data_IF_023078702558
#
_entry.id   IF_023078702558
#
_cell.length_a   1.000
_cell.length_b   1.000
_cell.length_c   1.000
_cell.angle_alpha   90.00
_cell.angle_beta   90.00
_cell.angle_gamma   90.00
#
_symmetry.space_group_name_H-M   'P 1'
#
loop_
_entity.id
_entity.type
_entity.pdbx_description
1 polymer ?
#
# COMPACT_ATOMS: atom_id res chain seq x y z
N UNK A 1 28.19 14.98 -1.54
CA UNK A 1 28.32 14.62 -2.80
C UNK A 1 28.21 15.85 -4.07
N UNK A 2 29.40 15.98 -4.51
CA UNK A 2 29.56 16.77 -5.92
C UNK A 2 29.04 17.18 -6.59
N UNK A 3 28.14 17.32 -7.61
CA UNK A 3 27.36 16.82 -8.85
C UNK A 3 28.11 17.78 -10.07
N UNK A 4 28.49 17.38 -11.04
CA UNK A 4 29.34 17.83 -12.46
C UNK A 4 28.11 18.15 -13.34
N UNK A 5 27.13 17.42 -13.20
CA UNK A 5 25.67 17.85 -14.48
C UNK A 5 24.38 17.86 -13.55
N UNK A 6 23.75 18.15 -13.98
CA UNK A 6 22.49 18.06 -13.54
C UNK A 6 21.06 18.11 -15.32
N UNK A 7 20.32 17.13 -15.44
CA UNK A 7 19.70 17.06 -15.96
C UNK A 7 18.07 16.50 -15.71
N UNK A 8 17.11 17.37 -16.02
CA UNK A 8 15.75 17.50 -15.54
C UNK A 8 15.20 16.61 -16.58
N UNK A 9 14.54 15.22 -15.93
CA UNK A 9 14.06 14.26 -16.86
C UNK A 9 12.33 14.42 -17.13
N UNK A 10 11.56 15.31 -15.72
CA UNK A 10 10.31 15.61 -15.78
C UNK A 10 10.29 16.56 -15.08
N UNK A 11 9.79 17.91 -15.87
CA UNK A 11 9.62 19.01 -14.92
C UNK A 11 7.69 19.31 -14.65
N UNK A 12 7.77 19.66 -13.54
CA UNK A 12 6.37 20.27 -12.75
C UNK A 12 5.90 21.66 -13.23
N UNK A 13 4.69 21.90 -14.39
CA UNK A 13 4.69 22.01 -15.06
C UNK A 13 3.17 23.32 -14.25
N UNK A 14 2.67 22.51 -12.84
CA UNK A 14 1.49 23.27 -12.59
C UNK A 14 2.34 23.06 -10.72
N UNK A 15 1.11 24.12 -10.46
CA UNK A 15 1.09 24.25 -8.78
C UNK A 15 0.68 22.71 -8.01
N UNK A 16 1.68 22.55 -7.47
CA UNK A 16 1.28 21.15 -6.48
C UNK A 16 -0.19 21.79 -5.39
N UNK A 17 -0.65 21.11 -5.03
CA UNK A 17 -2.38 20.88 -4.42
C UNK A 17 -1.64 20.87 -3.00
N UNK A 18 -0.32 20.13 -2.37
CA UNK A 18 0.18 20.36 -1.15
C UNK A 18 1.66 19.89 -1.37
N UNK A 19 2.98 20.41 -0.58
CA UNK A 19 4.33 20.14 0.10
C UNK A 19 4.19 18.85 -0.13
N UNK A 20 4.99 18.40 -0.33
CA UNK A 20 5.13 16.47 -0.19
C UNK A 20 6.65 16.72 0.29
N UNK A 21 6.76 17.66 1.73
CA UNK A 21 7.61 17.74 3.01
C UNK A 21 7.20 17.04 4.20
N UNK A 22 8.17 16.20 4.97
CA UNK A 22 8.32 15.44 5.98
C UNK A 22 7.88 16.59 7.47
N UNK A 23 7.35 17.81 6.83
CA UNK A 23 7.14 18.24 8.26
C UNK A 23 5.54 18.21 8.77
N UNK A 24 5.67 18.10 9.84
CA UNK A 24 4.13 17.76 10.84
C UNK A 24 2.69 19.18 9.98
N UNK A 25 2.58 18.37 8.86
CA UNK A 25 0.86 19.02 8.33
C UNK A 25 -0.35 18.14 9.01
N UNK A 26 0.01 17.41 9.54
CA UNK A 26 -0.98 15.95 9.89
C UNK A 26 -2.41 16.17 10.94
N UNK A 27 -2.33 17.85 11.18
CA UNK A 27 -3.45 17.95 11.88
C UNK A 27 -4.89 18.71 11.66
N UNK A 28 -4.62 18.73 10.00
CA UNK A 28 -6.10 19.54 9.69
C UNK A 28 -6.57 18.64 9.00
N UNK A 29 -8.31 18.87 9.47
CA UNK A 29 -8.92 17.19 8.32
C UNK A 29 -9.31 17.79 7.27
N UNK A 30 -9.42 19.67 6.64
CA UNK A 30 -9.28 19.91 5.80
C UNK A 30 -8.08 19.14 4.41
N UNK A 31 -7.01 19.29 5.07
CA UNK A 31 -5.99 18.46 3.93
C UNK A 31 -6.20 17.26 3.81
N UNK A 32 -6.74 16.38 4.93
CA UNK A 32 -7.18 14.83 4.59
C UNK A 32 -7.57 14.62 3.32
N UNK A 33 -9.01 14.88 2.91
CA UNK A 33 -9.79 15.08 2.02
C UNK A 33 -8.94 15.20 0.58
N UNK A 34 -8.33 15.98 0.74
CA UNK A 34 -7.33 16.81 -0.59
C UNK A 34 -6.04 15.60 -0.36
N UNK A 35 -5.44 15.10 0.22
CA UNK A 35 -4.61 13.84 0.38
C UNK A 35 -5.28 12.70 0.18
N UNK A 36 -6.47 12.16 -0.15
CA UNK A 36 -7.43 11.22 -0.24
C UNK A 36 -7.97 11.73 -1.79
N UNK A 37 -8.24 12.63 -2.41
CA UNK A 37 -8.53 12.98 -4.04
C UNK A 37 -6.58 12.64 -4.50
N UNK A 38 -5.63 13.45 -3.72
CA UNK A 38 -4.17 12.96 -4.74
C UNK A 38 -3.34 12.28 -3.83
N UNK A 39 -4.12 11.22 -3.84
CA UNK A 39 -3.38 9.94 -2.85
C UNK A 39 -1.54 9.69 -3.43
N UNK A 40 -1.67 9.59 -5.01
CA UNK A 40 -0.53 9.55 -5.97
C UNK A 40 0.64 10.47 -5.60
N UNK A 41 -0.24 11.10 -4.63
CA UNK A 41 1.32 12.88 -4.15
C UNK A 41 1.39 12.13 -2.72
N UNK A 42 0.70 11.88 -1.93
CA UNK A 42 0.37 11.87 -0.81
C UNK A 42 1.64 10.39 -0.11
N UNK A 43 1.76 9.54 -1.12
CA UNK A 43 2.36 8.13 -0.96
C UNK A 43 3.89 8.31 -0.87
N UNK A 44 3.95 9.57 -1.63
CA UNK A 44 5.92 9.91 -2.18
C UNK A 44 6.38 10.60 -0.34
N UNK A 45 5.03 10.52 0.34
CA UNK A 45 5.78 11.00 2.04
C UNK A 45 6.50 9.51 2.53
N UNK A 46 7.63 10.09 3.40
CA UNK A 46 8.49 9.04 3.60
C UNK A 46 7.22 8.03 5.16
N UNK A 47 6.48 8.90 5.50
CA UNK A 47 5.74 7.76 6.52
C UNK A 47 4.53 7.03 6.03
N UNK A 48 3.69 7.04 4.70
CA UNK A 48 3.56 6.93 3.82
C UNK A 48 3.58 5.53 3.14
N UNK A 49 5.14 5.67 3.06
CA UNK A 49 5.97 4.76 2.47
C UNK A 49 6.23 3.79 2.97
N UNK A 50 6.50 3.69 4.31
CA UNK A 50 6.77 2.97 5.56
C UNK A 50 5.59 2.41 6.13
N UNK A 51 4.11 2.96 5.94
CA UNK A 51 2.84 2.62 6.12
C UNK A 51 2.61 1.70 5.05
N UNK A 52 2.97 1.41 4.16
CA UNK A 52 2.90 0.34 2.79
C UNK A 52 3.73 -0.94 3.39
N UNK A 53 4.83 -0.19 3.51
CA UNK A 53 6.07 -1.47 3.57
C UNK A 53 5.60 -2.46 4.76
N UNK A 54 5.44 -1.61 6.06
CA UNK A 54 4.63 -2.33 7.30
C UNK A 54 3.73 -3.05 6.43
N UNK A 55 2.91 -2.30 6.01
CA UNK A 55 1.44 -3.67 5.86
C UNK A 55 1.91 -4.81 5.01
N UNK A 56 2.97 -4.49 3.55
CA UNK A 56 3.49 -5.97 3.46
C UNK A 56 4.12 -6.50 3.94
N UNK A 57 5.11 -6.30 4.96
CA UNK A 57 5.95 -7.13 5.68
C UNK A 57 4.45 -8.02 6.81
N UNK A 58 3.82 -7.40 7.42
CA UNK A 58 2.61 -8.13 8.11
C UNK A 58 2.08 -9.10 7.46
N UNK A 59 1.21 -8.86 5.92
CA UNK A 59 0.22 -9.60 5.45
C UNK A 59 1.27 -10.16 5.19
N UNK A 60 2.75 -10.68 4.56
CA UNK A 60 3.46 -11.42 3.97
C UNK A 60 4.07 -12.34 5.38
N UNK A 61 4.27 -11.96 6.55
CA UNK A 61 3.95 -13.15 7.81
C UNK A 61 2.94 -13.52 8.00
N UNK A 62 1.35 -12.85 8.02
CA UNK A 62 0.57 -13.45 7.73
C UNK A 62 0.26 -14.65 7.19
N UNK A 63 0.49 -14.60 5.89
CA UNK A 63 0.96 -15.78 4.81
C UNK A 63 1.49 -17.23 5.40
N UNK A 64 2.98 -16.69 5.69
CA UNK A 64 3.99 -17.82 5.95
C UNK A 64 3.47 -18.31 6.96
N UNK A 65 2.96 -17.45 8.15
CA UNK A 65 2.49 -18.05 9.15
C UNK A 65 1.20 -19.40 9.03
N UNK A 66 0.14 -19.06 8.05
CA UNK A 66 -0.59 -19.85 8.17
C UNK A 66 -0.09 -20.71 6.87
N UNK A 67 0.41 -20.99 5.67
CA UNK A 67 0.99 -21.97 5.31
C UNK A 67 1.96 -22.65 6.11
N UNK A 68 3.23 -22.73 6.18
CA UNK A 68 3.84 -22.97 6.82
C UNK A 68 3.61 -24.06 8.22
N UNK A 69 2.97 -23.38 9.02
CA UNK A 69 2.79 -24.02 10.58
C UNK A 69 0.80 -24.98 10.17
N UNK A 70 0.15 -24.51 9.30
CA UNK A 70 -1.11 -24.47 9.71
C UNK A 70 -1.67 -25.71 8.19
N UNK A 71 -0.33 -25.37 7.43
CA UNK A 71 -0.85 -26.03 5.85
C UNK A 71 -2.29 -25.33 4.89
N UNK A 72 -2.64 -23.83 5.26
CA UNK A 72 -3.18 -23.70 4.43
C UNK A 72 -3.09 -22.97 3.25
N UNK A 73 -3.67 -23.29 2.25
CA UNK A 73 -3.77 -22.89 0.58
C UNK A 73 -3.73 -21.83 0.95
N UNK A 74 -3.44 -20.82 -0.32
CA UNK A 74 -3.85 -19.17 -0.57
C UNK A 74 -4.68 -19.77 -2.08
N UNK A 75 -6.11 -19.31 -2.13
CA UNK A 75 -6.90 -19.69 -3.34
C UNK A 75 -7.03 -18.11 -3.42
N UNK A 76 -7.01 -18.01 -4.86
CA UNK A 76 -7.77 -16.55 -5.44
C UNK A 76 -8.88 -16.82 -5.89
N UNK A 77 -10.05 -16.63 -4.84
CA UNK A 77 -11.48 -16.70 -5.53
C UNK A 77 -12.13 -15.26 -6.35
N UNK A 78 -12.58 -15.59 -7.36
CA UNK A 78 -13.11 -14.31 -7.75
C UNK A 78 -14.44 -13.88 -7.04
N UNK A 79 -14.14 -12.54 -6.96
CA UNK A 79 -15.26 -11.77 -6.21
C UNK A 79 -16.59 -12.13 -6.58
N UNK A 80 -16.92 -12.69 -7.35
CA UNK A 80 -18.41 -13.12 -7.97
C UNK A 80 -18.58 -13.97 -7.93
N UNK A 81 -18.51 -15.08 -7.13
CA UNK A 81 -19.10 -16.52 -6.79
C UNK A 81 -18.62 -16.92 -5.50
N UNK A 82 -19.41 -16.43 -4.57
CA UNK A 82 -19.07 -17.18 -2.67
C UNK A 82 -19.78 -18.41 -2.76
N UNK A 83 -20.13 -18.89 -3.41
CA UNK A 83 -20.74 -20.11 -3.14
C UNK A 83 -20.32 -21.77 -3.14
N UNK A 84 -19.10 -22.04 -3.66
CA UNK A 84 -18.47 -23.03 -4.17
C UNK A 84 -16.73 -23.21 -4.02
N UNK A 85 -16.63 -23.13 -2.71
CA UNK A 85 -15.27 -24.05 -2.67
C UNK A 85 -14.89 -24.44 -0.91
N UNK A 86 -15.89 -24.92 -0.42
CA UNK A 86 -15.24 -25.41 0.73
C UNK A 86 -15.44 -27.02 1.15
N UNK A 87 -14.17 -27.59 0.23
CA UNK A 87 -13.64 -28.82 0.62
C UNK A 87 -13.45 -29.11 1.97
N UNK A 88 -14.19 -29.93 2.79
CA UNK A 88 -14.01 -30.29 3.95
C UNK A 88 -12.70 -30.74 4.60
N UNK A 89 -11.49 -31.22 3.92
CA UNK A 89 -10.55 -31.94 3.89
C UNK A 89 -9.56 -30.98 3.56
N UNK A 90 -9.64 -29.49 3.02
CA UNK A 90 -8.60 -28.48 2.99
C UNK A 90 -8.77 -27.00 3.82
N UNK A 91 -8.20 -26.34 4.21
CA UNK A 91 -8.34 -25.46 5.43
C UNK A 91 -7.91 -23.93 3.92
N UNK A 92 -8.73 -23.61 3.47
CA UNK A 92 -8.79 -22.61 2.89
C UNK A 92 -8.62 -21.05 3.27
N UNK A 93 -7.52 -20.08 3.10
CA UNK A 93 -7.57 -19.42 2.95
C UNK A 93 -8.22 -18.11 2.10
N UNK A 94 -9.40 -17.10 2.26
CA UNK A 94 -9.85 -16.35 1.08
C UNK A 94 -9.00 -15.30 1.53
N UNK A 95 -8.40 -15.07 0.54
CA UNK A 95 -7.70 -13.49 0.37
C UNK A 95 -8.61 -12.72 -0.18
N UNK A 96 -9.12 -10.96 0.38
CA UNK A 96 -9.71 -10.23 0.23
C UNK A 96 -8.98 -9.35 -1.30
#
# INVERSE_FOLDING_TARGET
VAANEVQVLNSVNAKLPFLVTTADDAKDSLKEEIRLRYRCLDLRRQQMSSNILLRHKVVKLMRRYLEDLHGFVEVLSSRLKLQYCLDPHQKVLGII
#
